data_IF_885914629548
#
_entry.id   IF_885914629548
#
_cell.length_a   1.000
_cell.length_b   1.000
_cell.length_c   1.000
_cell.angle_alpha   90.00
_cell.angle_beta   90.00
_cell.angle_gamma   90.00
#
_symmetry.space_group_name_H-M   'P 1'
#
loop_
_entity.id
_entity.type
_entity.pdbx_description
1 polymer ?
#
# COMPACT_ATOMS: atom_id res chain seq x y z
N UNK A 1 -4.98 22.07 -10.69
CA UNK A 1 -6.23 20.82 -11.26
C UNK A 1 -5.72 19.51 -10.21
N UNK A 2 -6.81 18.87 -10.08
CA UNK A 2 -6.50 17.91 -8.62
C UNK A 2 -6.46 16.28 -9.01
N UNK A 3 -5.40 15.30 -9.14
CA UNK A 3 -5.78 13.98 -9.05
C UNK A 3 -5.93 13.10 -8.33
N UNK A 4 -6.27 12.01 -8.79
CA UNK A 4 -6.79 10.77 -8.29
C UNK A 4 -5.37 9.21 -8.53
N UNK A 5 -4.55 8.86 -7.77
CA UNK A 5 -4.31 8.05 -8.27
C UNK A 5 -4.94 6.78 -8.65
N UNK A 6 -5.27 5.56 -9.49
CA UNK A 6 -5.86 4.75 -9.73
C UNK A 6 -4.94 3.71 -8.91
N UNK A 7 -6.12 2.76 -8.21
CA UNK A 7 -5.39 1.58 -7.42
C UNK A 7 -5.25 0.72 -8.60
N UNK A 8 -4.07 0.46 -8.01
CA UNK A 8 -3.59 -0.44 -8.97
C UNK A 8 -2.42 -1.51 -8.08
N UNK A 9 -2.43 -3.15 -7.98
CA UNK A 9 -1.79 -3.71 -7.38
C UNK A 9 0.05 -4.28 -7.67
N UNK A 10 0.75 -3.89 -7.13
CA UNK A 10 2.30 -3.81 -6.97
C UNK A 10 2.81 -4.84 -6.54
N UNK A 11 3.74 -5.65 -6.87
CA UNK A 11 4.67 -5.74 -5.93
C UNK A 11 5.85 -5.56 -5.33
N UNK A 12 6.18 -5.35 -4.37
CA UNK A 12 7.41 -4.81 -3.29
C UNK A 12 7.87 -5.65 -2.86
N UNK A 13 9.10 -5.37 -2.40
CA UNK A 13 10.24 -5.79 -1.40
C UNK A 13 11.24 -4.80 -0.69
N UNK A 14 11.35 -5.17 0.51
CA UNK A 14 11.83 -4.17 1.54
C UNK A 14 13.42 -4.57 1.24
N UNK A 15 14.28 -4.06 1.75
CA UNK A 15 15.82 -3.99 1.58
C UNK A 15 16.34 -3.74 3.29
N UNK A 16 16.54 -5.31 2.96
CA UNK A 16 17.52 -5.59 4.49
C UNK A 16 18.57 -6.51 4.00
N UNK A 17 19.52 -5.97 5.42
CA UNK A 17 21.02 -6.36 5.00
C UNK A 17 21.06 -8.17 4.65
N UNK A 18 20.23 -8.88 5.05
CA UNK A 18 20.23 -10.13 4.52
C UNK A 18 19.19 -10.96 3.90
N UNK A 19 18.83 -10.05 3.08
CA UNK A 19 17.93 -10.61 1.86
C UNK A 19 18.87 -9.89 0.34
N UNK A 20 19.16 -9.62 -0.13
CA UNK A 20 20.23 -9.45 -1.48
C UNK A 20 20.25 -10.34 -2.52
N UNK A 21 20.13 -11.35 -2.09
CA UNK A 21 19.23 -12.28 -3.75
C UNK A 21 17.92 -12.91 -3.41
N UNK A 22 17.39 -12.32 -2.69
CA UNK A 22 15.94 -12.62 -3.18
C UNK A 22 15.37 -11.12 -3.57
N UNK A 23 16.11 -9.58 -3.68
CA UNK A 23 16.17 -8.41 -3.64
C UNK A 23 16.87 -8.80 -6.35
N UNK A 24 17.28 -9.47 -6.35
CA UNK A 24 18.07 -10.12 -7.18
C UNK A 24 17.08 -10.53 -8.18
N UNK A 25 16.51 -11.75 -7.43
CA UNK A 25 15.63 -12.94 -7.55
C UNK A 25 14.22 -11.84 -7.69
N UNK A 26 13.70 -11.04 -7.83
CA UNK A 26 12.50 -9.95 -7.57
C UNK A 26 13.05 -9.50 -8.71
N UNK A 27 13.89 -8.67 -8.93
CA UNK A 27 14.66 -7.40 -9.99
C UNK A 27 14.37 -8.05 -11.35
N UNK A 28 15.46 -9.69 -11.54
CA UNK A 28 15.62 -10.70 -12.42
C UNK A 28 17.16 -10.05 -12.91
N UNK A 29 17.88 -9.89 -11.71
CA UNK A 29 19.02 -9.35 -12.12
C UNK A 29 20.41 -10.21 -11.25
N UNK A 30 21.48 -10.07 -11.78
CA UNK A 30 23.20 -10.65 -11.08
C UNK A 30 22.88 -9.60 -9.84
N UNK A 31 23.41 -10.02 -8.80
CA UNK A 31 24.24 -9.27 -7.71
C UNK A 31 25.21 -8.17 -8.06
N UNK A 32 26.03 -8.67 -8.86
CA UNK A 32 26.89 -7.38 -9.54
C UNK A 32 26.11 -6.17 -9.97
N UNK A 33 24.96 -6.35 -10.52
CA UNK A 33 24.37 -5.11 -10.98
C UNK A 33 23.58 -4.41 -10.05
N UNK A 34 23.45 -5.42 -9.03
CA UNK A 34 22.71 -4.44 -8.17
C UNK A 34 23.65 -3.52 -6.35
N UNK A 35 24.37 -3.99 -6.48
CA UNK A 35 25.31 -3.60 -5.24
C UNK A 35 26.17 -2.57 -5.62
N UNK A 36 25.74 -1.56 -4.69
CA UNK A 36 26.63 -0.13 -4.56
C UNK A 36 27.95 -0.65 -4.44
N UNK A 37 29.43 -1.00 -5.75
CA UNK A 37 30.64 -1.17 -5.13
C UNK A 37 31.15 -0.40 -4.32
N UNK A 38 30.77 0.95 -4.08
CA UNK A 38 31.02 1.31 -3.03
C UNK A 38 31.06 1.61 -1.02
N UNK A 39 31.17 0.25 -0.99
CA UNK A 39 31.93 -0.14 0.54
C UNK A 39 33.81 0.42 0.01
N UNK A 40 33.28 1.80 1.08
CA UNK A 40 34.96 2.25 0.92
C UNK A 40 35.67 0.96 1.57
N UNK A 41 36.31 0.51 0.67
CA UNK A 41 37.26 -0.84 1.27
C UNK A 41 38.94 0.57 1.50
N UNK A 42 39.12 0.61 2.72
CA UNK A 42 40.07 1.64 3.38
C UNK A 42 41.33 0.82 2.49
N UNK A 43 42.33 1.45 2.42
CA UNK A 43 43.44 0.95 2.18
C UNK A 43 44.26 0.08 2.58
N UNK A 44 43.48 -0.91 3.88
CA UNK A 44 43.74 -2.15 4.48
C UNK A 44 43.30 -3.30 4.33
N UNK A 45 42.05 -2.77 3.49
CA UNK A 45 40.90 -3.78 2.40
C UNK A 45 39.88 -4.33 4.07
N UNK A 46 39.55 -3.37 4.73
CA UNK A 46 38.45 -3.26 5.75
C UNK A 46 37.27 -2.59 5.53
N UNK A 47 36.37 -3.16 5.12
CA UNK A 47 34.88 -2.67 4.81
C UNK A 47 34.05 -2.47 5.98
N UNK A 48 34.28 -0.64 6.13
CA UNK A 48 33.23 -0.01 7.26
C UNK A 48 31.89 0.30 6.77
N UNK A 49 31.21 -1.08 6.29
CA UNK A 49 29.88 -0.97 6.01
C UNK A 49 29.50 -1.11 4.67
N UNK A 50 29.30 -3.06 4.70
CA UNK A 50 29.60 -3.57 3.14
C UNK A 50 28.21 -3.27 2.33
N UNK A 51 26.83 -2.63 3.32
CA UNK A 51 25.93 -2.16 3.03
C UNK A 51 25.12 -1.33 2.79
N UNK A 52 25.36 -0.56 1.89
CA UNK A 52 24.42 1.06 1.95
C UNK A 52 23.14 0.93 1.17
N UNK A 53 22.91 -0.46 0.40
CA UNK A 53 21.72 -0.45 0.00
C UNK A 53 22.08 -1.16 -2.02
N UNK A 54 20.98 -0.71 -2.47
CA UNK A 54 20.68 -1.33 -3.85
C UNK A 54 20.64 -0.10 -4.89
N UNK A 55 21.49 -0.23 -6.17
CA UNK A 55 21.37 0.72 -6.54
C UNK A 55 20.15 0.25 -7.86
N UNK A 56 19.43 0.88 -8.62
CA UNK A 56 18.27 0.50 -9.03
C UNK A 56 18.22 1.52 -10.45
N UNK A 57 19.10 0.81 -11.94
CA UNK A 57 18.55 1.77 -12.91
C UNK A 57 16.90 2.27 -13.30
N UNK A 58 17.00 3.14 -13.11
CA UNK A 58 15.44 4.01 -13.74
C UNK A 58 15.43 4.42 -14.80
N UNK A 59 14.42 5.23 -15.41
CA UNK A 59 14.56 5.77 -16.82
C UNK A 59 14.83 7.04 -16.45
N UNK A 60 14.89 7.45 -15.06
CA UNK A 60 15.29 8.81 -15.14
C UNK A 60 16.44 8.74 -14.44
N UNK A 61 17.54 8.04 -14.52
CA UNK A 61 18.86 7.49 -14.18
C UNK A 61 18.94 6.17 -12.80
N UNK A 62 20.30 6.14 -12.07
CA UNK A 62 20.64 5.40 -11.11
C UNK A 62 19.58 6.20 -9.97
N UNK A 63 19.04 5.08 -9.36
CA UNK A 63 18.12 5.85 -7.76
C UNK A 63 19.26 4.74 -6.98
N UNK A 64 18.90 5.39 -5.60
CA UNK A 64 19.76 4.08 -4.47
C UNK A 64 18.56 3.80 -3.50
N UNK A 65 18.14 2.76 -3.22
CA UNK A 65 17.13 2.02 -2.42
C UNK A 65 18.27 1.54 -0.82
N UNK A 66 18.17 2.66 -0.21
CA UNK A 66 18.40 1.96 1.27
C UNK A 66 17.97 1.31 1.81
N UNK A 67 18.99 0.62 3.03
CA UNK A 67 18.38 -0.35 4.41
C UNK A 67 16.99 -0.18 4.33
N UNK A 68 16.17 -0.57 4.78
CA UNK A 68 14.87 -0.34 5.41
C UNK A 68 13.60 0.01 3.86
N UNK A 69 14.34 0.82 2.50
CA UNK A 69 13.61 1.26 2.33
C UNK A 69 12.77 0.10 1.35
N UNK A 70 11.69 0.56 0.80
CA UNK A 70 10.97 -0.49 -0.69
C UNK A 70 11.48 -0.48 -1.76
N UNK A 71 11.86 -1.53 -2.06
CA UNK A 71 11.70 -1.93 -4.15
C UNK A 71 10.28 -2.32 -4.51
N UNK A 72 9.68 -1.37 -5.52
CA UNK A 72 8.70 -1.43 -5.79
C UNK A 72 8.71 -2.02 -7.16
N UNK A 73 7.88 -2.82 -7.93
CA UNK A 73 7.71 -3.22 -9.50
C UNK A 73 6.64 -2.57 -9.43
N UNK A 74 6.77 -1.36 -10.18
CA UNK A 74 6.03 -0.40 -11.19
C UNK A 74 4.75 -1.70 -12.15
N UNK A 75 3.61 -0.91 -12.71
CA UNK A 75 3.26 -1.48 -13.43
C UNK A 75 3.66 -1.79 -14.97
N UNK A 76 4.44 -1.50 -15.17
CA UNK A 76 5.13 -1.41 -16.47
C UNK A 76 6.52 -2.20 -16.35
N UNK A 77 6.49 -3.02 -15.07
CA UNK A 77 7.82 -4.06 -14.77
C UNK A 77 8.82 -2.68 -14.35
N UNK A 78 8.78 -1.67 -14.41
CA UNK A 78 10.39 -1.19 -13.94
C UNK A 78 10.08 -0.82 -12.46
N UNK A 79 11.51 -0.74 -11.96
CA UNK A 79 11.72 -0.75 -10.72
C UNK A 79 12.11 0.77 -10.23
N UNK A 80 11.87 0.78 -8.50
CA UNK A 80 12.15 2.47 -7.85
C UNK A 80 12.04 1.95 -6.40
N UNK A 81 12.68 2.97 -5.84
CA UNK A 81 12.54 3.09 -4.59
C UNK A 81 11.62 3.63 -4.11
N UNK A 82 11.16 3.44 -2.84
CA UNK A 82 10.25 4.33 -1.67
C UNK A 82 10.69 3.78 -0.50
N UNK A 83 10.71 5.13 0.07
CA UNK A 83 10.73 5.67 1.62
C UNK A 83 9.42 4.97 2.33
N UNK A 84 10.00 3.65 3.19
CA UNK A 84 9.06 3.29 4.43
C UNK A 84 7.56 4.08 5.03
N UNK A 85 7.58 5.19 5.06
CA UNK A 85 6.71 6.00 5.57
C UNK A 85 5.70 6.37 4.55
N UNK A 86 6.54 6.47 3.50
CA UNK A 86 5.58 6.84 2.18
C UNK A 86 4.81 5.69 1.76
N UNK A 87 5.62 4.57 1.87
CA UNK A 87 4.85 3.63 1.27
C UNK A 87 3.48 3.12 1.80
N UNK A 88 3.93 3.07 3.51
CA UNK A 88 3.17 2.82 4.67
C UNK A 88 1.73 3.54 3.94
N UNK A 89 2.04 5.33 3.93
CA UNK A 89 0.69 6.11 3.70
C UNK A 89 0.38 5.94 2.19
N UNK A 90 0.93 5.24 1.09
CA UNK A 90 0.80 4.92 -0.18
C UNK A 90 -0.68 3.45 -0.62
N UNK A 91 0.02 2.24 -0.33
CA UNK A 91 0.08 1.29 -0.07
C UNK A 91 -0.37 0.88 1.23
N UNK A 92 -1.82 -0.55 0.98
CA UNK A 92 -2.17 -1.24 2.18
C UNK A 92 -1.65 -2.77 1.58
N UNK A 93 -1.59 -3.65 2.06
CA UNK A 93 -1.65 -5.21 1.74
C UNK A 93 -2.65 -5.48 0.71
N UNK A 94 -2.37 -5.74 -0.43
CA UNK A 94 -3.38 -6.77 -1.10
C UNK A 94 -3.90 -8.33 -0.38
N UNK A 95 -5.50 -7.94 -0.57
CA UNK A 95 -5.44 -9.26 0.27
C UNK A 95 -5.13 -10.71 -0.77
N UNK A 96 -5.01 -11.10 -0.21
CA UNK A 96 -4.12 -12.58 -0.76
C UNK A 96 -5.54 -13.61 -1.17
N UNK A 97 -6.88 -13.71 -0.37
CA UNK A 97 -7.37 -14.40 -0.87
C UNK A 97 -8.77 -13.64 -0.91
N UNK A 98 -10.07 -14.44 -1.31
CA UNK A 98 -11.35 -13.95 -1.11
C UNK A 98 -11.70 -13.46 -0.20
N UNK A 99 -11.61 -14.04 1.10
CA UNK A 99 -11.76 -14.28 2.76
C UNK A 99 -11.00 -12.95 2.21
N UNK A 100 -10.09 -12.85 2.49
CA UNK A 100 -9.44 -11.34 2.82
C UNK A 100 -9.99 -10.17 2.06
N UNK A 101 -10.32 -10.35 0.86
CA UNK A 101 -11.61 -9.20 -0.17
C UNK A 101 -12.55 -8.75 1.02
N UNK A 102 -12.88 -9.71 1.31
CA UNK A 102 -14.72 -10.25 1.68
C UNK A 102 -14.38 -9.25 3.31
N UNK A 103 -13.49 -9.70 3.79
CA UNK A 103 -12.93 -8.56 5.36
C UNK A 103 -12.65 -7.14 5.19
N UNK A 104 -11.36 -6.78 3.48
CA UNK A 104 -11.48 -5.35 3.23
C UNK A 104 -12.80 -4.88 2.80
N UNK A 105 -13.78 -5.60 2.18
CA UNK A 105 -14.74 -4.83 1.36
C UNK A 105 -15.57 -4.61 2.94
N UNK A 106 -15.79 -5.50 3.88
CA UNK A 106 -16.56 -5.03 4.82
C UNK A 106 -15.99 -3.55 5.89
N UNK A 107 -14.73 -3.56 6.34
CA UNK A 107 -14.12 -2.69 6.68
C UNK A 107 -14.30 -1.54 5.75
N UNK A 108 -14.16 -1.42 4.57
CA UNK A 108 -13.69 0.03 3.70
C UNK A 108 -15.02 0.70 4.07
N UNK A 109 -16.69 -0.30 3.69
CA UNK A 109 -18.15 -0.02 3.65
C UNK A 109 -17.97 0.34 5.09
N UNK A 110 -17.53 -0.31 6.39
CA UNK A 110 -17.85 0.27 7.71
C UNK A 110 -17.13 2.01 7.81
N UNK A 111 -16.12 2.06 7.39
CA UNK A 111 -15.38 3.61 7.41
C UNK A 111 -16.61 4.49 7.11
N UNK A 112 -16.74 4.32 5.42
CA UNK A 112 -17.93 5.28 4.92
C UNK A 112 -18.69 5.16 5.48
N UNK A 113 -19.84 3.95 6.05
CA UNK A 113 -21.06 4.59 6.71
C UNK A 113 -21.05 5.25 8.05
N UNK A 114 -19.68 5.19 8.78
CA UNK A 114 -19.71 5.62 10.06
C UNK A 114 -19.53 7.29 9.47
N UNK A 115 -18.28 7.62 8.40
CA UNK A 115 -18.17 9.11 7.45
C UNK A 115 -19.29 9.46 7.33
N UNK A 116 -20.36 8.76 6.99
CA UNK A 116 -22.09 9.73 6.52
C UNK A 116 -22.73 9.24 7.64
N UNK A 117 -22.21 8.63 8.88
CA UNK A 117 -23.33 8.88 10.04
C UNK A 117 -22.69 9.87 10.78
N UNK A 118 -21.58 10.55 10.84
CA UNK A 118 -20.88 11.83 11.20
C UNK A 118 -21.04 12.76 10.88
N UNK A 119 -21.62 12.94 9.38
CA UNK A 119 -21.68 14.15 8.82
C UNK A 119 -22.88 14.02 8.96
N UNK A 120 -24.32 13.23 9.27
CA UNK A 120 -25.99 14.12 9.49
C UNK A 120 -25.47 14.69 11.00
N UNK A 121 -24.47 14.84 12.02
CA UNK A 121 -24.08 15.92 13.06
C UNK A 121 -23.68 17.28 12.42
N UNK A 122 -23.85 17.58 11.30
CA UNK A 122 -22.55 18.78 10.86
C UNK A 122 -23.98 19.75 10.69
N UNK A 123 -23.40 21.05 11.09
CA UNK A 123 -24.19 22.08 9.98
C UNK A 123 -24.01 22.53 8.88
N UNK A 124 -23.24 21.30 8.09
CA UNK A 124 -23.47 21.41 6.42
C UNK A 124 -24.79 20.36 6.06
N UNK A 125 -24.97 19.31 6.76
CA UNK A 125 -26.20 18.48 6.54
C UNK A 125 -27.36 19.39 6.85
N UNK A 126 -27.75 20.00 8.11
CA UNK A 126 -28.43 20.78 8.19
C UNK A 126 -29.13 22.20 7.22
N UNK A 127 -27.77 22.92 6.36
CA UNK A 127 -27.89 23.44 5.30
C UNK A 127 -28.47 22.58 4.12
N UNK A 128 -28.67 21.09 4.06
CA UNK A 128 -29.13 20.79 2.53
C UNK A 128 -30.77 20.78 2.82
N UNK A 129 -31.10 20.27 1.19
CA UNK A 129 -32.48 20.33 1.39
C UNK A 129 -32.96 19.09 1.30
N UNK A 130 -34.76 18.84 1.91
CA UNK A 130 -35.05 17.82 2.27
C UNK A 130 -34.83 16.59 1.69
N UNK A 131 -34.91 16.34 -0.23
CA UNK A 131 -34.66 15.48 -0.70
C UNK A 131 -33.33 14.98 -0.75
N UNK A 132 -32.11 15.95 -0.73
CA UNK A 132 -30.52 15.67 -0.39
C UNK A 132 -30.31 14.96 0.97
N UNK A 133 -31.63 14.90 1.78
CA UNK A 133 -31.05 14.67 3.14
C UNK A 133 -31.62 13.39 2.84
N UNK A 134 -33.16 13.23 2.30
CA UNK A 134 -33.75 11.46 2.35
C UNK A 134 -32.75 10.83 1.70
N UNK A 135 -31.94 11.33 0.52
CA UNK A 135 -31.35 10.44 -0.34
C UNK A 135 -29.79 10.48 0.28
N UNK A 136 -29.35 11.24 1.64
CA UNK A 136 -28.38 10.49 2.34
C UNK A 136 -28.92 9.81 3.43
N UNK A 137 -30.07 9.48 3.76
CA UNK A 137 -30.47 8.66 4.85
C UNK A 137 -31.07 7.48 4.48
N UNK A 138 -31.46 7.40 3.24
CA UNK A 138 -31.67 6.43 2.39
C UNK A 138 -30.31 5.54 1.75
N UNK A 139 -29.14 6.25 1.28
CA UNK A 139 -28.25 5.71 1.21
C UNK A 139 -27.41 4.93 2.69
N UNK A 140 -27.41 5.65 4.09
CA UNK A 140 -26.98 5.18 4.91
C UNK A 140 -27.97 3.79 5.30
N UNK A 141 -28.43 3.72 5.45
CA UNK A 141 -29.27 2.39 5.43
C UNK A 141 -29.36 1.46 4.99
N UNK A 142 -28.92 1.47 3.32
CA UNK A 142 -28.69 0.55 2.37
C UNK A 142 -26.85 0.20 2.62
N UNK A 143 -26.12 0.74 3.27
CA UNK A 143 -25.17 1.02 3.54
C UNK A 143 -25.20 -0.12 5.02
N UNK A 144 -25.47 0.22 6.04
CA UNK A 144 -25.88 -1.05 7.40
C UNK A 144 -26.74 -2.05 7.04
N UNK A 145 -27.55 -2.15 5.84
CA UNK A 145 -28.23 -3.42 5.63
C UNK A 145 -27.25 -4.60 5.15
N UNK A 146 -26.17 -3.71 3.94
CA UNK A 146 -24.85 -4.69 3.53
C UNK A 146 -23.92 -5.00 4.40
N UNK A 147 -23.64 -3.90 4.96
CA UNK A 147 -22.97 -4.53 6.34
C UNK A 147 -23.22 -5.71 7.51
N UNK A 148 -24.61 -5.76 7.24
CA UNK A 148 -24.80 -6.48 8.24
C UNK A 148 -25.01 -8.14 7.09
N UNK A 149 -24.97 -7.58 5.68
CA UNK A 149 -24.78 -9.19 5.07
C UNK A 149 -23.04 -9.61 5.12
N UNK A 150 -22.37 -8.54 4.52
CA UNK A 150 -21.20 -9.24 4.73
C UNK A 150 -20.50 -9.55 5.63
N UNK A 151 -20.76 -9.21 7.37
CA UNK A 151 -20.86 -9.90 8.13
C UNK A 151 -21.11 -10.93 8.52
N UNK A 152 -22.44 -11.25 8.26
CA UNK A 152 -22.92 -12.51 8.06
C UNK A 152 -21.98 -13.39 7.68
N UNK A 153 -21.92 -13.31 5.83
CA UNK A 153 -20.91 -13.89 5.06
C UNK A 153 -19.15 -14.28 5.59
N UNK A 154 -18.82 -13.34 6.04
CA UNK A 154 -17.60 -13.47 7.52
C UNK A 154 -17.93 -14.40 8.30
N UNK A 155 -18.81 -14.44 9.21
CA UNK A 155 -18.97 -15.81 10.10
C UNK A 155 -19.29 -16.52 9.54
N UNK A 156 -19.62 -16.85 8.12
CA UNK A 156 -20.24 -17.95 7.75
C UNK A 156 -18.69 -18.76 7.05
N UNK A 157 -17.74 -18.21 6.91
CA UNK A 157 -16.87 -18.47 6.37
C UNK A 157 -14.93 -18.28 7.14
N UNK A 158 -15.84 -18.60 8.56
CA UNK A 158 -15.03 -18.14 9.58
C UNK A 158 -13.65 -17.26 10.07
N UNK A 159 -14.39 -15.92 9.25
CA UNK A 159 -13.76 -14.56 8.89
C UNK A 159 -13.65 -13.77 10.61
N UNK A 160 -13.02 -13.34 11.14
CA UNK A 160 -12.93 -12.89 12.38
C UNK A 160 -12.95 -11.10 11.96
N UNK A 161 -13.83 -10.23 12.26
CA UNK A 161 -13.81 -9.10 11.82
C UNK A 161 -13.64 -7.68 12.67
#
# INVERSE_FOLDING_TARGET
MKYIKKPVVIDAIQVRANNFDRICDFMGCTPGQVFNPMADIDEFGDSRDPYLGVIIETLEGKMQANIGDMIIKGVNGEFYPCKPDIFAKTYNKAPADYKDRMAAEYYELNERWNKLGGFFQTAAYDNLSDEKKALLESQHKTMERYLSILRERCNLEGITL
#
